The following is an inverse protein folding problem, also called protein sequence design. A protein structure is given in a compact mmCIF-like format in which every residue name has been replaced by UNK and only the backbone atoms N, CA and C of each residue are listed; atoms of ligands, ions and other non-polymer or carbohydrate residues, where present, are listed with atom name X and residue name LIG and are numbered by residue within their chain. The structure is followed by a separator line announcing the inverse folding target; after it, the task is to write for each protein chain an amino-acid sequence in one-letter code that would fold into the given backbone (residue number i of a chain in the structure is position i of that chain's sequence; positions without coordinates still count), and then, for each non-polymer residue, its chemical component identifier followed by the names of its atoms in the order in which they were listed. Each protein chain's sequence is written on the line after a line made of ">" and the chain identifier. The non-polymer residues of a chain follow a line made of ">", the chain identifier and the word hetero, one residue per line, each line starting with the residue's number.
data_IF_715114835553
#
_entry.id   IF_715114835553
#
_cell.length_a   1.000
_cell.length_b   1.000
_cell.length_c   1.000
_cell.angle_alpha   90.00
_cell.angle_beta   90.00
_cell.angle_gamma   90.00
#
_symmetry.space_group_name_H-M   'P 1'
#
loop_
_entity.id
_entity.type
_entity.pdbx_description
1 polymer ?
#
# COMPACT_ATOMS: atom_id res chain seq x y z
N UNK A 1 -45.37 37.09 18.51
CA UNK A 1 -45.77 38.54 18.14
C UNK A 1 -44.87 38.41 16.62
N UNK A 2 -45.44 38.64 15.57
CA UNK A 2 -45.05 38.59 14.13
C UNK A 2 -43.95 39.65 13.97
N UNK A 3 -42.72 39.26 12.95
CA UNK A 3 -42.75 39.80 11.78
C UNK A 3 -41.47 39.60 10.84
N UNK A 4 -42.02 39.24 9.46
CA UNK A 4 -40.84 38.86 8.83
C UNK A 4 -40.84 39.97 7.69
N UNK A 5 -39.45 39.40 7.30
CA UNK A 5 -39.23 40.83 5.68
C UNK A 5 -39.58 39.98 4.56
N UNK A 6 -40.87 39.87 3.95
CA UNK A 6 -40.67 41.02 2.10
C UNK A 6 -39.78 41.04 1.19
N UNK A 7 -40.22 40.26 0.49
CA UNK A 7 -39.58 40.01 -0.85
C UNK A 7 -39.87 41.54 -1.61
N UNK A 8 -38.45 41.69 -2.43
CA UNK A 8 -38.08 42.67 -3.95
C UNK A 8 -38.32 41.36 -4.78
N UNK A 9 -39.17 41.74 -6.10
CA UNK A 9 -39.08 40.91 -6.81
C UNK A 9 -38.75 42.36 -7.97
N UNK A 10 -37.66 42.14 -8.76
CA UNK A 10 -37.40 42.98 -10.07
C UNK A 10 -36.96 42.02 -11.03
N UNK A 11 -38.00 41.93 -12.23
CA UNK A 11 -37.82 41.22 -13.34
C UNK A 11 -37.72 42.03 -14.39
N UNK A 12 -36.40 42.38 -15.37
CA UNK A 12 -36.07 43.13 -16.47
C UNK A 12 -35.83 41.81 -17.84
N UNK A 13 -36.84 41.78 -18.91
CA UNK A 13 -36.73 41.13 -20.17
C UNK A 13 -36.81 42.26 -20.50
N UNK A 14 -35.82 41.76 -21.92
CA UNK A 14 -36.02 42.32 -23.97
C UNK A 14 -34.44 42.32 -24.61
N UNK A 15 -33.93 41.10 -25.34
CA UNK A 15 -34.06 41.09 -26.82
C UNK A 15 -33.52 41.67 -27.74
N UNK A 16 -33.00 40.44 -28.63
CA UNK A 16 -31.99 41.23 -29.87
C UNK A 16 -31.80 41.90 -30.79
N UNK A 17 -31.08 42.48 -31.39
CA UNK A 17 -31.03 42.67 -32.62
C UNK A 17 -29.81 42.74 -33.50
N UNK A 18 -30.51 41.50 -34.44
CA UNK A 18 -29.62 41.27 -35.81
C UNK A 18 -29.71 42.71 -36.77
N UNK A 19 -28.49 42.96 -37.11
CA UNK A 19 -28.70 43.48 -38.73
C UNK A 19 -27.72 42.90 -39.77
N UNK A 20 -28.16 42.79 -40.90
CA UNK A 20 -27.00 42.16 -42.05
C UNK A 20 -27.06 43.38 -43.04
N UNK A 21 -25.55 43.67 -44.12
CA UNK A 21 -25.43 43.70 -45.29
C UNK A 21 -23.86 42.81 -45.54
N UNK A 22 -24.16 42.26 -46.71
CA UNK A 22 -24.47 42.51 -48.04
C UNK A 22 -23.38 43.29 -48.85
N UNK A 23 -22.62 42.94 -49.50
CA UNK A 23 -22.48 42.75 -50.83
C UNK A 23 -20.73 41.63 -51.85
N UNK A 24 -21.00 40.96 -52.49
CA UNK A 24 -20.24 40.76 -53.83
C UNK A 24 -19.76 41.82 -54.93
N UNK A 25 -18.95 41.58 -56.41
CA UNK A 25 -18.80 40.33 -56.93
C UNK A 25 -17.44 40.73 -57.56
N UNK A 26 -16.73 39.67 -58.36
CA UNK A 26 -16.73 38.95 -59.78
C UNK A 26 -15.54 38.04 -59.51
N UNK A 27 -15.65 36.54 -60.42
CA UNK A 27 -15.87 36.12 -61.26
C UNK A 27 -14.08 36.12 -62.30
N UNK A 28 -13.76 34.69 -63.21
CA UNK A 28 -14.06 33.81 -63.59
C UNK A 28 -12.94 32.44 -63.86
N UNK A 29 -13.31 31.03 -64.26
CA UNK A 29 -13.01 30.23 -64.87
C UNK A 29 -11.53 29.94 -64.89
N UNK A 30 -11.72 28.15 -65.44
CA UNK A 30 -11.44 27.55 -66.29
C UNK A 30 -12.04 26.23 -65.94
N UNK A 31 -12.61 25.64 -66.78
CA UNK A 31 -13.07 24.25 -66.90
C UNK A 31 -11.84 22.80 -67.26
N UNK A 32 -11.62 22.27 -67.15
CA UNK A 32 -11.06 20.45 -68.05
C UNK A 32 -11.17 19.02 -67.10
N UNK A 33 -11.60 18.30 -68.29
CA UNK A 33 -12.24 16.98 -68.33
C UNK A 33 -10.53 15.93 -67.15
N UNK A 34 -11.38 14.99 -66.58
CA UNK A 34 -10.99 13.59 -66.82
C UNK A 34 -9.50 13.14 -66.83
N UNK A 35 -9.45 11.49 -66.53
CA UNK A 35 -10.28 10.55 -65.26
C UNK A 35 -8.56 10.41 -64.31
N UNK A 36 -9.28 9.55 -63.66
CA UNK A 36 -8.57 7.98 -62.61
C UNK A 36 -7.11 7.38 -63.04
N UNK A 37 -6.76 7.68 -62.28
CA UNK A 37 -5.73 6.74 -61.71
C UNK A 37 -5.52 6.45 -60.44
N UNK A 38 -6.04 4.95 -59.96
CA UNK A 38 -6.18 4.58 -58.46
C UNK A 38 -4.87 4.06 -58.13
N UNK A 39 -3.67 4.32 -57.22
CA UNK A 39 -3.29 3.38 -56.75
C UNK A 39 -3.41 2.59 -55.76
N UNK A 40 -3.41 1.33 -55.97
CA UNK A 40 -4.43 0.04 -55.02
C UNK A 40 -4.27 0.23 -53.35
N UNK A 41 -5.46 -0.04 -52.95
CA UNK A 41 -4.90 -0.24 -51.63
C UNK A 41 -4.26 -1.07 -51.03
N UNK A 42 -3.08 -1.15 -50.67
CA UNK A 42 -2.40 -2.27 -49.61
C UNK A 42 -3.48 -2.77 -48.98
N UNK A 43 -4.04 -3.59 -48.45
CA UNK A 43 -4.40 -4.58 -47.59
C UNK A 43 -3.66 -4.53 -46.71
N UNK A 44 -3.56 -3.78 -45.89
CA UNK A 44 -2.16 -4.35 -44.27
C UNK A 44 -2.98 -5.51 -43.98
N UNK A 45 -2.17 -6.42 -43.94
CA UNK A 45 -2.15 -8.25 -43.41
C UNK A 45 -2.76 -7.86 -42.07
N UNK A 46 -3.92 -8.50 -41.37
CA UNK A 46 -4.41 -8.82 -40.34
C UNK A 46 -3.15 -9.58 -39.30
N UNK A 47 -2.18 -9.86 -39.43
CA UNK A 47 -1.08 -10.67 -38.73
C UNK A 47 -0.15 -9.73 -38.70
N UNK A 48 0.08 -8.54 -37.83
CA UNK A 48 1.20 -7.72 -36.68
C UNK A 48 0.53 -7.57 -35.63
N UNK A 49 -0.03 -8.69 -34.62
CA UNK A 49 -0.15 -8.39 -33.48
C UNK A 49 1.45 -9.50 -32.80
N UNK A 50 2.46 -8.37 -32.34
CA UNK A 50 3.35 -8.81 -31.57
C UNK A 50 2.90 -9.79 -31.17
N UNK A 51 3.86 -10.87 -30.92
CA UNK A 51 3.37 -12.02 -30.00
C UNK A 51 4.02 -12.10 -28.70
N UNK A 52 2.59 -12.24 -27.65
CA UNK A 52 2.62 -11.54 -26.26
C UNK A 52 4.38 -12.39 -26.06
N UNK A 53 4.88 -10.78 -25.60
CA UNK A 53 5.80 -10.71 -24.60
C UNK A 53 5.61 -11.43 -23.27
N UNK A 54 6.67 -12.49 -22.83
CA UNK A 54 7.35 -13.46 -22.03
C UNK A 54 6.96 -12.27 -20.64
N UNK A 55 5.83 -13.02 -19.53
CA UNK A 55 5.70 -12.20 -18.24
C UNK A 55 7.25 -12.82 -17.50
N UNK A 56 7.14 -11.69 -16.00
CA UNK A 56 8.21 -12.24 -15.39
C UNK A 56 8.20 -13.18 -15.11
N UNK A 57 9.41 -14.54 -14.67
CA UNK A 57 9.60 -15.19 -13.79
C UNK A 57 9.89 -14.97 -12.39
N UNK A 58 10.37 -13.77 -12.04
CA UNK A 58 10.70 -13.01 -10.96
C UNK A 58 9.63 -13.04 -9.91
N UNK A 59 9.80 -12.57 -8.81
CA UNK A 59 9.00 -11.43 -7.76
C UNK A 59 9.72 -10.16 -7.73
N UNK A 60 8.47 -9.40 -8.01
CA UNK A 60 9.05 -7.95 -8.46
C UNK A 60 8.33 -7.11 -6.65
N UNK A 61 8.75 -6.09 -6.87
CA UNK A 61 8.00 -5.49 -5.61
C UNK A 61 8.34 -4.05 -5.43
N UNK A 62 7.45 -2.96 -5.34
CA UNK A 62 8.05 -1.42 -4.84
C UNK A 62 9.62 -1.82 -4.79
N UNK A 63 10.07 -0.61 -5.64
CA UNK A 63 11.41 -0.49 -5.71
C UNK A 63 12.00 -1.05 -6.27
N UNK A 64 11.71 -1.76 -7.17
CA UNK A 64 12.41 -2.42 -7.83
C UNK A 64 11.90 -1.75 -9.67
N UNK A 65 13.13 -1.87 -10.30
CA UNK A 65 12.75 -1.03 -12.04
C UNK A 65 13.76 -1.98 -13.21
N UNK A 66 13.26 -1.53 -14.30
CA UNK A 66 13.99 -1.77 -15.03
C UNK A 66 12.97 -2.75 -16.45
N UNK A 67 13.27 -3.83 -17.04
CA UNK A 67 12.70 -4.73 -18.42
C UNK A 67 11.51 -5.51 -17.80
N UNK A 68 12.11 -5.66 -16.14
CA UNK A 68 11.03 -6.69 -15.72
C UNK A 68 9.67 -6.59 -15.19
N UNK A 69 9.97 -5.31 -14.52
CA UNK A 69 8.74 -4.85 -14.26
C UNK A 69 7.69 -3.79 -15.92
N UNK A 70 8.49 -3.45 -16.24
CA UNK A 70 7.87 -2.97 -18.14
C UNK A 70 7.10 -4.16 -18.28
N UNK A 71 7.50 -5.33 -18.52
CA UNK A 71 6.72 -6.83 -18.91
C UNK A 71 5.54 -6.93 -18.57
N UNK A 72 5.58 -6.74 -16.59
CA UNK A 72 4.44 -6.68 -15.74
C UNK A 72 3.56 -5.66 -15.65
N UNK A 73 3.93 -4.17 -16.16
CA UNK A 73 3.50 -3.53 -16.07
C UNK A 73 2.36 -3.56 -17.60
N UNK A 74 2.79 -4.27 -18.67
CA UNK A 74 2.67 -4.47 -19.56
C UNK A 74 1.38 -5.40 -19.86
N UNK A 75 1.49 -6.34 -19.18
CA UNK A 75 0.70 -7.77 -18.91
C UNK A 75 -0.29 -7.48 -17.92
N UNK A 76 -0.23 -6.44 -17.51
CA UNK A 76 -1.36 -6.40 -16.48
C UNK A 76 -2.47 -4.96 -17.54
N UNK A 77 -1.77 -4.40 -18.78
CA UNK A 77 -2.40 -3.55 -19.29
C UNK A 77 -3.47 -4.74 -20.51
N UNK A 78 -3.11 -5.88 -20.87
CA UNK A 78 -3.58 -7.08 -21.49
C UNK A 78 -4.59 -7.31 -20.43
N UNK A 79 -4.40 -7.35 -19.22
CA UNK A 79 -5.63 -8.21 -19.05
C UNK A 79 -7.04 -7.04 -17.99
N UNK A 80 -6.66 -5.66 -18.53
CA UNK A 80 -7.49 -4.45 -17.97
C UNK A 80 -7.38 -3.86 -17.46
N UNK A 81 -6.22 -3.32 -17.01
CA UNK A 81 -5.59 -1.68 -16.32
C UNK A 81 -4.87 -1.16 -17.82
N UNK A 82 -5.01 -0.14 -16.88
CA UNK A 82 -4.19 1.38 -17.73
C UNK A 82 -2.78 1.71 -17.08
N UNK A 83 -2.22 1.14 -17.00
CA UNK A 83 -0.60 1.49 -16.68
C UNK A 83 0.24 2.42 -17.54
N UNK A 84 1.43 3.01 -17.15
CA UNK A 84 2.41 3.50 -18.09
C UNK A 84 3.58 2.42 -17.56
N UNK A 85 4.42 1.98 -18.39
CA UNK A 85 4.93 1.09 -18.75
C UNK A 85 6.37 1.77 -18.80
N UNK A 86 6.79 2.24 -17.48
CA UNK A 86 8.00 3.29 -16.97
C UNK A 86 9.21 2.08 -16.41
N UNK A 87 8.49 0.85 -16.50
CA UNK A 87 9.40 -0.34 -15.64
C UNK A 87 9.73 0.19 -14.60
N UNK A 88 9.66 1.41 -13.69
CA UNK A 88 9.50 1.33 -12.07
C UNK A 88 8.24 0.42 -11.23
N UNK A 89 8.60 0.05 -10.60
CA UNK A 89 7.41 -0.47 -9.72
C UNK A 89 6.91 0.56 -8.74
N UNK A 90 6.29 1.39 -9.04
CA UNK A 90 5.77 2.45 -8.48
C UNK A 90 4.62 2.17 -7.87
N UNK A 91 3.91 3.29 -7.32
CA UNK A 91 2.37 3.40 -6.40
C UNK A 91 1.33 2.71 -7.09
N UNK A 92 1.17 3.25 -8.52
CA UNK A 92 0.15 3.09 -9.22
C UNK A 92 0.75 1.11 -9.61
N UNK A 93 1.99 0.82 -9.51
CA UNK A 93 1.78 -0.82 -10.00
C UNK A 93 1.66 -1.42 -8.87
N UNK A 94 1.82 -0.86 -7.96
CA UNK A 94 1.78 -2.04 -6.17
C UNK A 94 0.17 -1.95 -5.94
N UNK A 95 -0.98 -0.70 -6.60
CA UNK A 95 -2.11 -0.76 -6.40
C UNK A 95 -2.88 -1.75 -7.35
N UNK A 96 -2.35 -1.42 -8.86
CA UNK A 96 -2.84 -2.59 -9.50
C UNK A 96 -2.67 -3.92 -9.38
N UNK A 97 -1.44 -4.47 -8.80
CA UNK A 97 -1.52 -5.88 -8.21
C UNK A 97 -2.01 -5.90 -7.16
N UNK A 98 -2.27 -5.05 -6.04
CA UNK A 98 -2.97 -5.54 -5.21
C UNK A 98 -5.14 -5.45 -5.33
N UNK A 99 -5.13 -5.23 -6.48
CA UNK A 99 -6.40 -4.93 -6.68
C UNK A 99 -6.51 -6.05 -7.38
N UNK A 100 -5.48 -6.69 -8.46
CA UNK A 100 -5.77 -7.74 -9.01
C UNK A 100 -5.81 -8.98 -7.77
N UNK A 101 -4.88 -9.03 -6.75
CA UNK A 101 -5.06 -9.82 -5.87
C UNK A 101 -6.27 -9.77 -5.03
N UNK A 102 -7.16 -8.79 -4.77
CA UNK A 102 -7.78 -8.93 -3.94
C UNK A 102 -9.27 -9.36 -4.44
N UNK A 103 -9.08 -9.60 -6.41
CA UNK A 103 -10.20 -10.17 -6.97
C UNK A 103 -10.11 -11.28 -6.69
N UNK A 104 -8.98 -12.39 -6.58
CA UNK A 104 -8.82 -13.86 -6.51
C UNK A 104 -8.76 -14.24 -5.38
N UNK A 105 -9.80 -14.65 -4.61
CA UNK A 105 -9.72 -15.32 -3.30
C UNK A 105 -8.77 -16.19 -2.69
N UNK A 106 -7.72 -17.03 -3.25
CA UNK A 106 -6.97 -17.51 -3.41
C UNK A 106 -5.21 -17.02 -3.42
N UNK A 107 -5.30 -15.31 -3.43
CA UNK A 107 -4.10 -14.87 -3.47
C UNK A 107 -4.19 -13.87 -2.08
N UNK A 108 -2.81 -13.89 -1.82
CA UNK A 108 -3.00 -13.04 -0.36
C UNK A 108 -2.29 -11.09 -1.30
N UNK A 109 -3.20 -10.50 -0.28
CA UNK A 109 -3.23 -9.13 -1.15
C UNK A 109 -2.18 -8.08 -0.38
N UNK A 110 -0.67 -8.09 -1.50
CA UNK A 110 0.02 -7.83 -0.36
C UNK A 110 1.22 -6.24 -1.73
N UNK A 111 0.73 -6.18 -2.38
CA UNK A 111 0.94 -5.40 -3.48
C UNK A 111 2.51 -5.86 -4.64
N UNK A 112 2.62 -7.40 -4.03
CA UNK A 112 4.16 -7.52 -4.56
C UNK A 112 3.75 -8.67 -5.15
N UNK A 113 4.21 -9.31 -6.78
CA UNK A 113 3.79 -9.85 -8.15
C UNK A 113 4.97 -10.98 -7.48
N UNK A 114 4.36 -12.45 -7.09
CA UNK A 114 4.84 -13.64 -6.58
C UNK A 114 4.43 -14.54 -7.65
N UNK A 115 4.95 -15.46 -7.60
CA UNK A 115 4.55 -16.81 -8.32
C UNK A 115 3.11 -17.42 -8.10
N UNK A 116 2.15 -17.15 -7.27
CA UNK A 116 0.87 -17.06 -7.33
C UNK A 116 0.07 -16.06 -7.87
N UNK A 117 0.19 -14.97 -7.64
CA UNK A 117 0.12 -14.10 -8.53
C UNK A 117 0.40 -13.67 -10.39
N UNK A 118 1.58 -14.51 -10.54
CA UNK A 118 2.18 -15.00 -11.80
C UNK A 118 0.76 -15.88 -12.52
N UNK A 119 0.87 -17.10 -11.22
CA UNK A 119 -0.24 -17.99 -12.10
C UNK A 119 -1.47 -17.71 -12.28
N UNK A 120 -1.90 -17.12 -11.82
CA UNK A 120 -3.30 -16.22 -12.23
C UNK A 120 -3.25 -15.40 -13.36
N UNK A 121 -2.36 -14.52 -13.24
CA UNK A 121 -2.44 -13.58 -14.51
C UNK A 121 -1.84 -14.12 -15.79
N UNK A 122 -0.90 -14.90 -16.01
CA UNK A 122 -0.63 -16.44 -16.82
C UNK A 122 -2.24 -16.76 -17.43
N UNK A 123 -3.02 -17.46 -16.39
CA UNK A 123 -4.07 -18.15 -16.57
C UNK A 123 -5.18 -16.83 -17.57
N UNK A 124 -5.50 -15.82 -16.76
CA UNK A 124 -6.36 -14.84 -17.40
C UNK A 124 -5.90 -14.61 -19.12
N UNK A 125 -4.59 -14.39 -19.02
CA UNK A 125 -4.04 -14.03 -20.22
C UNK A 125 -4.13 -15.12 -21.38
N UNK A 126 -3.82 -16.59 -21.26
CA UNK A 126 -4.11 -17.39 -21.82
C UNK A 126 -5.31 -17.80 -21.84
N UNK A 127 -6.18 -17.80 -21.11
CA UNK A 127 -7.92 -17.48 -21.45
C UNK A 127 -8.20 -16.22 -22.64
N UNK A 128 -7.69 -15.62 -22.55
CA UNK A 128 -8.12 -13.96 -22.92
C UNK A 128 -8.90 -13.40 -22.05
N UNK A 129 -8.91 -13.61 -20.79
CA UNK A 129 -10.00 -13.00 -19.75
C UNK A 129 -9.67 -11.75 -19.39
N UNK A 130 -10.23 -11.04 -19.31
CA UNK A 130 -10.11 -9.14 -18.53
C UNK A 130 -10.85 -9.35 -17.25
N UNK A 131 -9.80 -8.28 -16.40
CA UNK A 131 -9.93 -7.88 -15.08
C UNK A 131 -10.50 -6.61 -15.09
N UNK A 132 -11.57 -6.34 -14.06
CA UNK A 132 -11.74 -5.10 -14.02
C UNK A 132 -11.69 -4.01 -12.78
N UNK A 133 -10.35 -3.42 -13.32
CA UNK A 133 -9.51 -2.73 -13.16
C UNK A 133 -10.35 -1.69 -11.63
N UNK A 134 -10.15 -1.78 -10.15
CA UNK A 134 -10.29 -1.19 -9.42
C UNK A 134 -11.74 -1.94 -8.13
N UNK A 135 -11.64 -3.42 -8.62
CA UNK A 135 -12.95 -3.71 -8.36
C UNK A 135 -12.83 -4.31 -6.82
N UNK A 136 -11.61 -4.49 -7.13
CA UNK A 136 -10.93 -5.41 -5.60
C UNK A 136 -10.77 -4.07 -4.54
N UNK A 137 -9.86 -2.95 -5.26
CA UNK A 137 -9.18 -1.79 -4.41
C UNK A 137 -9.69 -0.78 -5.33
N UNK A 138 -10.59 -0.08 -5.13
CA UNK A 138 -10.97 1.22 -5.87
C UNK A 138 -9.47 2.26 -5.78
N UNK A 139 -9.44 2.74 -6.99
CA UNK A 139 -8.54 3.56 -7.16
C UNK A 139 -9.00 5.06 -6.56
N UNK A 140 -8.27 5.76 -5.79
CA UNK A 140 -8.51 6.90 -5.34
C UNK A 140 -7.89 8.02 -5.96
N UNK A 141 -8.82 8.87 -6.59
CA UNK A 141 -8.73 10.00 -7.37
C UNK A 141 -7.98 11.18 -6.48
N UNK A 142 -8.52 11.79 -5.77
CA UNK A 142 -7.72 12.37 -4.38
C UNK A 142 -7.34 12.01 -3.17
N UNK A 143 -6.60 12.93 -2.69
CA UNK A 143 -5.81 12.24 -1.18
C UNK A 143 -6.93 12.29 -0.35
N UNK A 144 -7.08 11.41 0.78
CA UNK A 144 -8.05 11.66 1.85
C UNK A 144 -7.11 11.61 3.11
N UNK A 145 -7.60 12.75 4.04
CA UNK A 145 -7.20 12.80 5.01
C UNK A 145 -8.34 12.36 6.62
N UNK A 146 -7.77 12.03 8.02
CA UNK A 146 -8.25 11.72 9.02
C UNK A 146 -8.58 12.93 9.42
N UNK A 147 -9.48 13.10 10.57
CA UNK A 147 -10.27 14.13 11.24
C UNK A 147 -9.20 15.15 12.18
N UNK A 148 -8.00 14.37 12.16
CA UNK A 148 -6.38 15.22 12.51
C UNK A 148 -5.95 15.65 11.82
N UNK A 149 -5.72 15.44 10.31
CA UNK A 149 -5.30 15.84 9.06
C UNK A 149 -3.70 15.03 8.29
N UNK A 150 -3.97 13.62 8.97
CA UNK A 150 -3.31 12.98 8.67
C UNK A 150 -3.23 12.77 7.07
N UNK A 151 -2.47 11.91 6.29
CA UNK A 151 -3.08 11.18 5.10
C UNK A 151 -3.53 9.77 5.23
N UNK A 152 -4.60 9.76 4.50
CA UNK A 152 -5.01 8.06 4.73
C UNK A 152 -3.85 7.95 3.47
N UNK A 153 -3.16 6.51 3.71
CA UNK A 153 -2.95 5.83 2.46
C UNK A 153 -3.94 5.27 1.64
N UNK A 154 -3.81 5.42 0.43
CA UNK A 154 -4.34 4.73 -0.83
C UNK A 154 -4.56 3.00 -1.00
N UNK A 155 -3.43 2.51 -0.53
CA UNK A 155 -3.03 1.10 -0.51
C UNK A 155 -2.94 0.92 1.00
N UNK A 156 -3.93 -0.26 1.83
CA UNK A 156 -3.36 -0.13 3.02
C UNK A 156 -3.10 -1.71 3.01
N UNK A 157 -2.89 -2.64 1.96
CA UNK A 157 -2.68 -3.67 1.70
C UNK A 157 -1.16 -3.67 1.72
N UNK A 158 -0.58 -2.60 1.19
CA UNK A 158 0.81 -2.77 0.62
C UNK A 158 1.80 -2.90 1.93
N UNK A 159 2.60 -4.27 1.61
CA UNK A 159 3.24 -4.46 2.23
C UNK A 159 4.66 -3.17 2.76
N UNK A 160 5.09 -2.64 2.29
CA UNK A 160 5.94 -1.55 2.24
C UNK A 160 5.16 -0.25 2.38
N UNK A 161 4.08 0.02 2.68
CA UNK A 161 3.01 0.89 3.48
C UNK A 161 3.62 1.65 4.32
N UNK A 162 3.88 2.89 4.11
CA UNK A 162 3.97 3.74 5.15
C UNK A 162 3.28 4.20 6.44
N UNK A 163 2.83 3.20 7.59
CA UNK A 163 2.28 3.67 8.84
C UNK A 163 2.76 4.71 9.57
N UNK A 164 2.20 6.14 9.91
CA UNK A 164 3.34 6.95 10.93
C UNK A 164 2.41 8.01 10.89
N UNK A 165 3.14 9.07 11.91
CA UNK A 165 2.36 10.33 12.21
C UNK A 165 1.82 10.94 11.41
N UNK A 166 2.37 10.66 9.71
CA UNK A 166 2.01 11.71 8.51
C UNK A 166 1.38 11.02 7.57
N UNK A 167 1.26 9.66 8.19
CA UNK A 167 0.75 8.20 7.13
C UNK A 167 -0.18 7.57 8.11
N UNK A 168 -1.54 7.69 7.80
CA UNK A 168 -2.50 6.60 8.45
C UNK A 168 -3.20 5.53 7.52
N UNK A 169 -3.60 4.85 8.24
CA UNK A 169 -4.53 3.86 7.96
C UNK A 169 -6.39 3.97 7.75
N UNK A 170 -6.98 3.77 6.80
CA UNK A 170 -8.26 3.86 7.08
C UNK A 170 -9.34 3.49 8.07
N UNK A 171 -10.02 3.98 8.52
CA UNK A 171 -10.71 3.59 9.48
C UNK A 171 -11.68 2.43 9.35
N UNK A 172 -12.30 1.66 8.77
CA UNK A 172 -12.68 1.21 8.18
C UNK A 172 -11.46 -0.55 7.94
N UNK A 173 -10.20 -0.44 7.81
CA UNK A 173 -9.81 -0.94 7.46
C UNK A 173 -8.89 -2.20 8.53
N UNK A 174 -9.52 -3.73 7.66
CA UNK A 174 -9.32 -4.85 8.60
C UNK A 174 -8.62 -5.57 7.84
N UNK A 175 -7.29 -6.51 7.98
CA UNK A 175 -6.96 -7.41 6.81
C UNK A 175 -7.85 -8.23 6.55
N UNK A 176 -7.85 -8.84 5.92
CA UNK A 176 -8.53 -10.19 5.21
C UNK A 176 -7.69 -11.32 5.71
N UNK A 177 -6.65 -12.01 5.81
CA UNK A 177 -5.85 -12.88 6.28
C UNK A 177 -5.15 -12.74 7.56
N UNK A 178 -5.79 -11.97 8.41
CA UNK A 178 -5.53 -12.27 10.38
C UNK A 178 -5.27 -13.85 10.44
N UNK A 179 -4.60 -14.34 10.88
CA UNK A 179 -4.30 -15.54 11.32
C UNK A 179 -3.33 -15.16 12.82
N UNK A 180 -3.48 -16.23 13.64
CA UNK A 180 -2.64 -16.55 14.87
C UNK A 180 -1.54 -17.35 14.27
N UNK A 181 0.04 -17.07 14.81
CA UNK A 181 1.19 -17.58 14.60
C UNK A 181 0.92 -18.66 15.38
N UNK A 182 1.72 -20.14 14.79
CA UNK A 182 1.89 -20.69 16.05
C UNK A 182 2.79 -20.30 16.69
N UNK A 183 3.25 -19.26 17.61
CA UNK A 183 4.36 -19.49 18.48
C UNK A 183 3.58 -18.96 19.86
N UNK A 184 4.57 -19.19 20.52
CA UNK A 184 3.96 -18.73 22.05
C UNK A 184 3.74 -17.37 22.60
N UNK A 185 3.12 -17.14 23.48
CA UNK A 185 2.30 -15.90 24.07
C UNK A 185 2.47 -15.95 25.44
N UNK A 186 2.46 -15.05 26.83
CA UNK A 186 2.96 -15.06 27.92
C UNK A 186 1.17 -15.19 28.46
N UNK A 187 -0.13 -15.34 27.63
CA UNK A 187 -0.93 -15.40 27.90
C UNK A 187 -1.95 -16.35 27.00
N UNK A 188 -2.80 -16.85 27.35
CA UNK A 188 -3.82 -17.88 26.87
C UNK A 188 -4.76 -17.33 26.21
N UNK A 189 -5.37 -16.48 26.74
CA UNK A 189 -6.68 -15.87 26.32
C UNK A 189 -6.39 -15.68 24.43
N UNK A 190 -7.90 -16.13 24.03
CA UNK A 190 -8.35 -15.87 22.65
C UNK A 190 -8.07 -14.55 22.25
N UNK A 191 -7.50 -13.50 22.28
CA UNK A 191 -7.39 -12.35 21.87
C UNK A 191 -7.24 -11.12 20.50
N UNK A 192 -7.53 -10.33 19.52
CA UNK A 192 -7.49 -10.10 18.40
C UNK A 192 -5.64 -9.77 18.11
N UNK A 193 -4.81 -9.43 19.74
CA UNK A 193 -3.53 -9.02 19.51
C UNK A 193 -2.59 -9.81 19.61
N UNK A 194 -3.22 -11.61 19.19
CA UNK A 194 -2.16 -12.71 18.48
C UNK A 194 -2.18 -12.64 17.20
N UNK A 195 -3.49 -11.99 16.64
CA UNK A 195 -3.19 -11.69 14.93
C UNK A 195 -2.42 -11.33 14.24
N UNK A 196 -1.97 -11.78 13.30
CA UNK A 196 -0.90 -10.67 12.43
C UNK A 196 -1.38 -11.12 10.44
N UNK A 197 -1.26 -10.82 10.06
CA UNK A 197 -1.79 -11.33 8.02
C UNK A 197 -0.61 -12.67 7.97
N UNK A 198 -1.05 -13.18 7.35
CA UNK A 198 -0.37 -14.80 7.19
C UNK A 198 0.94 -14.61 6.71
N UNK A 199 1.44 -13.35 5.49
CA UNK A 199 2.48 -13.73 5.51
C UNK A 199 3.55 -13.55 6.37
N UNK A 200 3.04 -12.85 7.47
CA UNK A 200 3.91 -12.12 8.52
C UNK A 200 3.78 -12.85 9.66
N UNK A 201 2.74 -14.02 9.37
CA UNK A 201 2.59 -15.14 10.90
C UNK A 201 3.36 -16.15 10.47
N UNK A 202 3.78 -16.38 9.17
CA UNK A 202 4.48 -17.42 8.64
C UNK A 202 5.92 -17.41 9.35
N UNK A 203 6.74 -16.12 8.67
CA UNK A 203 7.42 -15.70 8.91
C UNK A 203 8.32 -15.55 10.51
N UNK A 204 7.56 -14.92 11.02
CA UNK A 204 7.41 -14.72 12.66
C UNK A 204 7.47 -16.65 13.14
N UNK A 205 6.81 -17.36 12.63
CA UNK A 205 6.77 -19.17 13.07
C UNK A 205 8.58 -19.44 13.07
N UNK A 206 8.65 -19.13 11.35
CA UNK A 206 10.68 -19.02 10.86
C UNK A 206 11.33 -18.43 11.95
N UNK A 207 11.06 -17.24 12.14
CA UNK A 207 12.06 -16.75 13.21
C UNK A 207 12.00 -17.08 14.68
N UNK A 208 10.91 -17.39 14.89
CA UNK A 208 10.73 -18.28 16.37
C UNK A 208 11.49 -19.44 16.31
N UNK A 209 11.67 -20.30 15.10
CA UNK A 209 12.20 -21.86 15.34
C UNK A 209 13.34 -21.49 15.18
N UNK A 210 14.11 -20.88 14.20
CA UNK A 210 15.55 -20.39 14.39
C UNK A 210 15.65 -19.66 16.03
N UNK A 211 15.34 -18.58 16.64
CA UNK A 211 15.60 -18.55 17.97
C UNK A 211 15.22 -19.90 18.64
N UNK A 212 14.30 -20.89 18.51
CA UNK A 212 14.24 -21.99 19.63
C UNK A 212 15.77 -22.70 18.86
N UNK A 213 16.22 -22.98 17.94
CA UNK A 213 17.64 -23.37 17.41
C UNK A 213 18.44 -22.74 18.13
N UNK A 214 18.34 -21.63 18.42
CA UNK A 214 19.86 -20.90 19.08
C UNK A 214 19.70 -21.05 20.66
N UNK A 215 18.71 -21.64 21.28
CA UNK A 215 18.44 -22.30 22.83
C UNK A 215 18.12 -20.60 23.12
N UNK A 216 16.79 -19.68 22.08
CA UNK A 216 16.69 -18.51 22.80
C UNK A 216 15.09 -19.01 23.11
N UNK A 217 14.72 -17.99 24.23
CA UNK A 217 13.22 -18.03 24.55
C UNK A 217 11.95 -17.20 23.68
N UNK A 218 11.84 -17.03 22.80
CA UNK A 218 10.93 -15.68 22.51
C UNK A 218 9.28 -15.41 22.89
N UNK A 219 8.88 -14.87 22.59
CA UNK A 219 7.30 -15.13 22.87
C UNK A 219 6.36 -13.96 22.27
N UNK A 220 5.27 -13.88 21.77
CA UNK A 220 4.55 -12.61 20.81
C UNK A 220 3.76 -11.91 22.09
N UNK A 221 3.73 -10.85 21.68
CA UNK A 221 2.71 -10.27 23.13
C UNK A 221 1.97 -9.36 22.39
N UNK A 222 1.92 -9.04 21.16
CA UNK A 222 0.91 -7.78 20.70
C UNK A 222 1.17 -7.73 18.99
N UNK A 223 0.45 -8.85 18.52
CA UNK A 223 0.37 -8.54 16.77
C UNK A 223 -0.88 -6.93 16.87
N UNK A 224 -1.94 -7.45 15.94
CA UNK A 224 -2.93 -6.81 15.14
C UNK A 224 -3.96 -6.32 16.00
N UNK A 225 -4.07 -4.99 16.02
CA UNK A 225 -4.57 -3.85 16.99
C UNK A 225 -5.70 -3.75 15.65
N UNK A 226 -7.19 -3.11 15.76
CA UNK A 226 -8.03 -2.40 15.43
C UNK A 226 -7.95 -1.09 15.37
N UNK A 227 -8.55 -0.38 14.56
CA UNK A 227 -8.37 1.02 14.41
C UNK A 227 -9.63 1.67 16.06
N UNK A 228 -10.87 1.19 16.57
CA UNK A 228 -11.28 1.43 17.67
C UNK A 228 -10.36 0.87 18.98
N UNK A 229 -10.07 -0.36 18.53
CA UNK A 229 -8.95 -0.21 20.05
C UNK A 229 -7.80 0.64 19.97
N UNK A 230 -7.35 1.07 18.84
CA UNK A 230 -6.15 2.17 19.16
C UNK A 230 -7.33 3.73 19.42
N UNK A 231 -7.95 3.98 18.92
CA UNK A 231 -9.06 5.23 19.45
C UNK A 231 -9.57 4.83 21.02
N UNK A 232 -9.43 4.10 21.56
CA UNK A 232 -10.18 3.84 22.68
C UNK A 232 -8.68 4.16 23.95
N UNK A 233 -7.71 3.43 22.91
CA UNK A 233 -6.32 3.61 23.68
C UNK A 233 -5.96 5.27 23.84
N UNK A 234 -5.81 5.56 22.83
CA UNK A 234 -5.72 7.43 22.59
C UNK A 234 -6.68 8.11 23.56
N UNK A 235 -7.95 7.88 23.11
CA UNK A 235 -9.19 8.94 24.23
C UNK A 235 -8.49 8.69 25.70
N UNK A 236 -8.04 7.44 26.38
CA UNK A 236 -7.95 7.04 28.05
C UNK A 236 -6.31 7.67 27.82
N UNK A 237 -5.21 7.59 27.06
CA UNK A 237 -4.13 8.77 27.28
C UNK A 237 -4.61 9.84 26.85
N UNK A 238 -5.68 10.81 26.38
CA UNK A 238 -5.79 12.36 26.50
C UNK A 238 -6.47 12.42 27.44
N UNK A 239 -7.64 11.61 28.17
CA UNK A 239 -8.01 11.64 29.44
C UNK A 239 -7.02 12.30 30.55
N UNK A 240 -6.10 11.27 30.89
CA UNK A 240 -4.85 11.09 31.85
C UNK A 240 -3.62 12.41 31.78
N UNK A 241 -3.52 12.36 30.28
CA UNK A 241 -2.30 13.35 30.37
C UNK A 241 -2.52 14.72 29.23
N UNK A 242 -3.42 14.54 28.63
CA UNK A 242 -3.67 16.10 27.85
C UNK A 242 -3.30 15.48 25.49
N UNK A 243 -4.12 15.66 25.15
CA UNK A 243 -3.73 15.09 23.82
C UNK A 243 -2.26 15.81 23.16
N UNK A 244 -1.87 17.24 23.64
CA UNK A 244 -0.17 17.05 22.87
C UNK A 244 0.69 15.36 23.35
N UNK A 245 0.26 15.61 24.95
CA UNK A 245 1.13 14.68 25.18
C UNK A 245 0.90 13.15 25.20
N UNK A 246 -0.34 12.84 24.91
CA UNK A 246 -0.67 11.77 24.67
C UNK A 246 -0.16 11.22 23.46
N UNK A 247 -0.03 12.27 22.22
CA UNK A 247 0.29 11.66 21.15
C UNK A 247 1.72 11.80 21.10
N UNK A 248 2.63 12.10 21.84
CA UNK A 248 4.16 11.51 22.04
C UNK A 248 4.52 10.31 22.22
N UNK A 249 3.51 9.72 22.69
CA UNK A 249 3.95 8.16 23.27
C UNK A 249 3.04 7.04 22.82
N UNK A 250 1.93 7.57 22.60
CA UNK A 250 0.46 6.72 21.63
C UNK A 250 -0.29 7.13 20.45
N UNK A 251 0.18 6.26 19.35
CA UNK A 251 -0.48 6.68 18.10
C UNK A 251 -1.55 7.00 18.12
N UNK A 252 -2.09 8.13 17.00
CA UNK A 252 -3.92 8.16 16.85
C UNK A 252 -4.43 6.96 16.35
N UNK A 253 -5.78 6.79 16.36
CA UNK A 253 -6.02 5.88 15.33
C UNK A 253 -5.86 5.79 13.95
N UNK A 254 -5.69 4.64 13.07
CA UNK A 254 -5.13 5.38 11.97
C UNK A 254 -3.68 4.93 11.53
N UNK A 255 -2.78 5.51 12.95
CA UNK A 255 -1.36 6.01 12.92
C UNK A 255 -0.34 4.84 13.19
N UNK A 256 -1.49 3.82 14.05
CA UNK A 256 -0.51 2.71 14.46
C UNK A 256 -0.09 1.82 13.51
N UNK A 257 0.86 1.20 13.52
CA UNK A 257 1.41 0.43 12.33
C UNK A 257 0.91 -1.36 13.23
N UNK A 258 0.08 -1.95 14.40
CA UNK A 258 -0.49 -2.55 14.46
C UNK A 258 -1.84 -2.88 13.96
N UNK A 259 -2.30 -1.63 13.28
CA UNK A 259 -3.37 -1.85 12.35
C UNK A 259 -3.19 -2.45 11.13
N UNK A 260 -1.90 -2.46 10.45
CA UNK A 260 -1.65 -3.19 9.39
C UNK A 260 -1.76 -4.54 9.71
N UNK A 261 -1.92 -5.24 10.64
CA UNK A 261 -1.41 -6.63 11.06
C UNK A 261 -0.15 -7.17 10.66
N UNK A 262 0.94 -6.17 10.42
CA UNK A 262 2.64 -6.49 9.45
C UNK A 262 3.16 -6.42 10.91
N UNK A 263 2.86 -6.68 11.91
CA UNK A 263 3.50 -5.67 13.16
C UNK A 263 3.14 -7.01 14.73
N UNK A 264 4.50 -6.83 14.97
CA UNK A 264 4.55 -8.10 16.31
C UNK A 264 5.22 -7.57 17.40
N UNK A 265 5.23 -6.89 18.53
CA UNK A 265 5.77 -6.57 19.90
C UNK A 265 6.03 -8.21 20.45
N UNK A 266 7.71 -8.22 20.60
CA UNK A 266 8.31 -9.44 21.20
C UNK A 266 9.11 -9.27 22.65
N UNK A 267 9.08 -10.26 23.06
CA UNK A 267 9.57 -10.28 24.61
C UNK A 267 10.13 -11.79 24.78
N UNK A 268 10.83 -11.72 25.76
CA UNK A 268 11.50 -12.86 26.20
C UNK A 268 10.80 -13.10 27.90
N UNK A 269 11.19 -14.14 28.91
CA UNK A 269 11.06 -14.40 30.25
C UNK A 269 12.05 -13.55 30.78
N UNK A 270 13.44 -13.12 30.08
CA UNK A 270 14.59 -12.50 30.74
C UNK A 270 14.28 -10.68 31.47
N UNK A 271 13.19 -10.40 30.90
CA UNK A 271 12.74 -9.00 31.01
C UNK A 271 11.10 -9.42 31.29
N UNK A 272 10.93 -10.20 32.33
CA UNK A 272 9.10 -10.74 32.94
C UNK A 272 8.39 -10.44 32.28
N UNK A 273 8.60 -10.44 30.48
CA UNK A 273 7.26 -10.60 29.55
C UNK A 273 7.06 -9.21 29.35
N UNK A 274 7.66 -8.17 29.47
CA UNK A 274 7.53 -6.96 29.63
C UNK A 274 8.09 -6.35 28.19
N UNK A 275 7.87 -5.70 27.60
CA UNK A 275 7.60 -4.57 26.47
C UNK A 275 8.90 -3.63 27.08
N UNK A 276 10.14 -3.50 26.79
CA UNK A 276 10.45 -2.61 27.77
C UNK A 276 12.10 -2.41 26.87
N UNK A 277 13.25 -1.53 26.78
CA UNK A 277 14.43 -1.12 25.72
C UNK A 277 15.05 -2.09 26.91
N UNK A 278 15.40 -2.40 27.65
CA UNK A 278 16.17 -3.91 28.43
C UNK A 278 15.57 -4.74 27.73
N UNK A 279 14.90 -5.23 26.77
CA UNK A 279 14.78 -6.34 25.84
C UNK A 279 15.97 -6.55 25.19
N UNK A 280 16.26 -5.21 24.05
CA UNK A 280 17.33 -5.30 23.35
C UNK A 280 19.17 -5.15 24.12
N UNK A 281 18.94 -5.50 25.23
CA UNK A 281 20.00 -6.11 26.13
C UNK A 281 20.38 -7.03 26.49
N UNK A 282 19.37 -7.89 26.13
CA UNK A 282 19.19 -9.61 26.22
C UNK A 282 19.81 -10.24 24.94
N UNK A 283 19.73 -11.45 25.62
CA UNK A 283 20.45 -12.69 24.64
C UNK A 283 19.52 -12.56 23.35
N UNK A 284 18.44 -12.54 23.62
CA UNK A 284 16.74 -12.84 22.87
C UNK A 284 16.52 -11.65 22.01
N UNK A 285 16.78 -10.24 22.54
CA UNK A 285 16.98 -9.13 21.76
C UNK A 285 18.14 -8.50 20.82
N UNK A 286 19.15 -9.14 21.74
CA UNK A 286 20.47 -9.17 20.48
C UNK A 286 20.16 -9.53 18.70
N UNK A 287 20.05 -11.24 19.22
CA UNK A 287 19.47 -12.08 18.30
C UNK A 287 18.68 -11.51 17.67
N UNK A 288 17.43 -11.35 17.90
CA UNK A 288 16.62 -10.54 16.86
C UNK A 288 16.41 -9.56 15.93
N UNK A 289 18.24 -8.43 16.78
CA UNK A 289 18.71 -7.59 15.80
C UNK A 289 19.70 -7.96 14.98
N UNK A 290 20.04 -9.27 14.72
CA UNK A 290 21.45 -9.74 13.96
C UNK A 290 20.53 -10.48 12.99
N UNK A 291 19.40 -11.38 13.02
CA UNK A 291 18.81 -12.27 12.50
C UNK A 291 17.06 -12.13 11.90
N UNK A 292 16.59 -10.92 12.34
CA UNK A 292 15.11 -10.54 12.00
C UNK A 292 14.88 -10.27 10.11
N UNK A 293 16.03 -9.49 9.98
CA UNK A 293 16.16 -9.18 8.45
C UNK A 293 15.39 -10.57 7.82
N UNK A 294 16.48 -11.75 7.94
CA UNK A 294 16.72 -12.95 7.48
C UNK A 294 15.02 -13.47 6.97
N UNK A 295 14.48 -13.16 8.07
CA UNK A 295 12.91 -13.64 7.88
C UNK A 295 12.28 -12.85 7.46
N UNK A 296 12.18 -11.11 7.34
CA UNK A 296 11.82 -9.55 6.49
C UNK A 296 11.15 -9.16 7.49
N UNK A 297 11.57 -9.04 9.39
CA UNK A 297 11.69 -8.21 9.86
C UNK A 297 12.68 -7.31 9.87
N UNK A 298 11.85 -5.62 10.28
CA UNK A 298 13.06 -4.97 10.89
C UNK A 298 12.50 -4.92 12.40
N UNK A 299 13.51 -3.92 13.12
CA UNK A 299 13.26 -3.38 14.27
C UNK A 299 13.06 -1.97 13.72
N UNK A 300 11.67 -2.01 14.16
CA UNK A 300 10.63 -0.35 13.48
C UNK A 300 11.51 0.91 13.71
N UNK A 301 11.85 1.12 15.32
CA UNK A 301 12.08 2.17 15.49
C UNK A 301 13.33 1.97 16.62
N UNK A 302 14.43 1.97 15.34
CA UNK A 302 15.86 2.13 16.32
C UNK A 302 16.52 3.49 16.51
N UNK A 303 17.39 3.10 17.74
CA UNK A 303 18.13 3.62 18.60
C UNK A 303 18.51 4.44 17.92
N UNK A 304 18.33 5.90 18.02
CA UNK A 304 19.20 7.40 17.67
C UNK A 304 18.13 7.57 16.36
N UNK A 305 16.99 7.28 15.66
CA UNK A 305 16.27 7.88 14.70
C UNK A 305 15.06 8.23 15.30
N UNK A 306 14.78 8.46 16.37
CA UNK A 306 13.54 8.79 16.98
C UNK A 306 13.41 10.88 16.28
N UNK A 307 14.19 10.89 15.79
CA UNK A 307 13.97 12.49 15.04
C UNK A 307 13.20 12.04 13.84
N UNK A 308 13.22 10.74 13.29
CA UNK A 308 12.87 10.69 12.15
C UNK A 308 11.38 9.78 12.21
N UNK A 309 11.38 8.77 12.96
CA UNK A 309 10.14 8.18 13.40
C UNK A 309 9.42 8.56 13.88
N UNK A 310 9.77 9.75 14.73
CA UNK A 310 8.92 9.99 16.10
C UNK A 310 8.53 9.59 17.04
N UNK A 311 8.74 7.96 17.22
CA UNK A 311 9.00 7.17 18.28
C UNK A 311 10.49 7.19 18.98
N UNK A 312 10.44 5.90 20.26
CA UNK A 312 11.22 5.70 20.94
C UNK A 312 11.89 5.02 20.21
N UNK A 313 13.15 4.29 21.12
CA UNK A 313 13.77 3.19 20.34
C UNK A 313 12.91 1.93 21.39
N UNK A 314 12.57 0.99 20.44
CA UNK A 314 11.80 -0.07 21.04
C UNK A 314 12.20 -1.58 20.41
N UNK A 315 13.20 -1.59 20.66
CA UNK A 315 13.57 -2.98 20.24
C UNK A 315 12.54 -4.73 20.61
N UNK A 316 11.66 -4.30 20.91
CA UNK A 316 9.95 -5.13 20.91
C UNK A 316 9.70 -5.16 19.51
N UNK A 317 9.72 -3.97 18.97
CA UNK A 317 8.44 -4.16 17.30
C UNK A 317 8.97 -4.02 16.61
N UNK A 318 8.77 -5.21 15.81
CA UNK A 318 8.70 -6.34 14.82
C UNK A 318 7.92 -5.78 13.91
N UNK A 319 8.29 -4.52 12.34
CA UNK A 319 8.03 -4.41 11.55
C UNK A 319 8.29 -5.81 9.85
N UNK A 320 7.00 -6.51 9.78
CA UNK A 320 7.11 -7.18 8.31
C UNK A 320 7.04 -6.07 7.31
N UNK A 321 8.39 -6.31 6.55
CA UNK A 321 8.36 -6.01 4.99
C UNK A 321 8.68 -6.39 3.79
N UNK A 322 9.37 -7.81 4.14
CA UNK A 322 9.46 -8.87 3.09
C UNK A 322 11.47 -9.06 3.31
N UNK A 323 11.47 -9.68 3.01
CA UNK A 323 13.37 -10.34 3.39
C UNK A 323 14.15 -9.57 2.41
N UNK A 324 13.94 -8.96 1.27
CA UNK A 324 14.43 -8.07 0.91
C UNK A 324 14.49 -6.82 1.09
N UNK A 325 13.64 -6.48 1.77
CA UNK A 325 13.77 -4.99 2.16
C UNK A 325 14.56 -4.83 3.78
N UNK A 326 13.66 -5.80 4.25
CA UNK A 326 14.37 -6.07 5.90
C UNK A 326 16.06 -6.10 5.93
N UNK A 327 16.52 -6.54 4.63
CA UNK A 327 18.05 -6.75 4.80
C UNK A 327 18.51 -5.65 4.41
N UNK A 328 18.03 -4.96 3.17
CA UNK A 328 18.34 -3.64 2.74
C UNK A 328 18.42 -2.69 3.91
N UNK A 329 17.19 -2.59 4.90
CA UNK A 329 16.91 -1.33 5.22
C UNK A 329 17.80 -1.88 7.13
N UNK A 330 18.20 -3.15 7.59
CA UNK A 330 19.03 -3.43 8.62
C UNK A 330 20.33 -3.54 8.63
N UNK A 331 20.93 -3.72 7.08
CA UNK A 331 22.00 -4.18 6.59
C UNK A 331 22.83 -2.16 6.71
N UNK A 332 21.68 -1.46 6.22
CA UNK A 332 22.40 0.00 5.78
C UNK A 332 22.04 0.85 7.34
N UNK A 333 21.50 0.61 8.72
CA UNK A 333 20.77 0.90 9.82
C UNK A 333 20.19 2.11 9.26
N UNK A 334 19.31 1.92 8.15
CA UNK A 334 17.80 2.92 8.44
C UNK A 334 16.67 2.82 8.42
N UNK A 335 15.88 3.48 8.70
CA UNK A 335 14.48 3.38 8.83
C UNK A 335 13.56 3.07 7.55
N UNK A 336 12.35 2.61 7.84
CA UNK A 336 11.07 2.43 6.58
C UNK A 336 11.02 3.86 5.88
N UNK A 337 10.85 4.99 6.54
CA UNK A 337 11.01 6.34 5.82
C UNK A 337 11.97 6.43 5.13
N UNK A 338 13.39 6.62 5.75
CA UNK A 338 14.69 7.01 4.56
C UNK A 338 14.34 5.18 3.72
N UNK A 339 14.29 4.50 3.80
CA UNK A 339 14.34 3.41 2.91
C UNK A 339 13.18 3.51 1.38
N UNK A 340 11.68 3.81 1.61
CA UNK A 340 10.96 4.98 0.72
C UNK A 340 10.94 6.15 -0.23
N UNK A 341 12.09 7.01 0.95
CA UNK A 341 12.42 8.46 0.53
C UNK A 341 13.98 8.05 0.00
N UNK A 342 14.61 7.48 -0.16
CA UNK A 342 16.08 7.62 -0.99
C UNK A 342 16.00 7.53 -2.64
N UNK A 343 14.74 7.80 -3.27
CA UNK A 343 14.53 7.36 -4.55
C UNK A 343 13.85 8.89 -5.08
N UNK A 344 13.14 9.44 -4.20
CA UNK A 344 12.32 10.67 -4.20
C UNK A 344 12.83 12.17 -5.27
#
# INVERSE_FOLDING_TARGET
>A
MFKKPIINMCLILMLPTFTAACNAPEQPSNDSKNPEETPAHSESDPTDREEFTEIPNESLQKKDSGEKVKQLQLALNEVGYELNPSGDYDETTTWAITDFQLQHDTLLASGIYDEPTKQQLEQLIENKDVIKSGEGLPLKAEPAFTNSGTEIIANPYDQLGLINKEHALPEDYIPEDLVIPDVPFPFAEDLPKKQMRQAAAAALEELFQAAEEAELELFAQSGYRSYERQDSIFAANVQAHGEEAANNFSARPGESEHQSGLTMDVTSPAVDFDLVIEFGETEEGKWIKENAADYGFIIRYPEGKEDITIYQFEPWHLRYVGVKAAKEIMSQAITLEEYLEADK
#
